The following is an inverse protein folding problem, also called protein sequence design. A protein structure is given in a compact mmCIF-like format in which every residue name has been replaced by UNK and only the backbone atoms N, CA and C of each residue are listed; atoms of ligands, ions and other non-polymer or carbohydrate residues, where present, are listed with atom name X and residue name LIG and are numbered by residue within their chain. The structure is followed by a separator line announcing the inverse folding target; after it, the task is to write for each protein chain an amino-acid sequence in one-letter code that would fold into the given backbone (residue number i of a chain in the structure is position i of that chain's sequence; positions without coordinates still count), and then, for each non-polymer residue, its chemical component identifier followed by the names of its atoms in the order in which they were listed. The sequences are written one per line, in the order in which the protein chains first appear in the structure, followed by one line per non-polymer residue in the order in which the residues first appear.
data_IF_710678475194
#
_entry.id   IF_710678475194
#
_cell.length_a   1.000
_cell.length_b   1.000
_cell.length_c   1.000
_cell.angle_alpha   90.00
_cell.angle_beta   90.00
_cell.angle_gamma   90.00
#
_symmetry.space_group_name_H-M   'P 1'
#
loop_
_entity.id
_entity.type
_entity.pdbx_description
1 polymer ?
#
# COMPACT_ATOMS: atom_id res chain seq x y z
N UNK A 1 15.68 -28.01 4.07
CA UNK A 1 14.58 -26.95 4.08
C UNK A 1 14.47 -26.03 5.00
N UNK A 2 14.97 -25.66 5.99
CA UNK A 2 15.53 -24.77 7.02
C UNK A 2 16.55 -23.41 6.52
N UNK A 3 17.30 -24.38 6.23
CA UNK A 3 18.53 -23.58 4.99
C UNK A 3 18.22 -22.57 3.49
N UNK A 4 17.31 -23.54 3.03
CA UNK A 4 16.59 -23.13 1.77
C UNK A 4 15.57 -21.67 1.96
N UNK A 5 14.84 -21.68 3.57
CA UNK A 5 13.46 -20.88 3.88
C UNK A 5 14.98 -19.08 4.51
N UNK A 6 15.94 -19.83 5.19
CA UNK A 6 16.67 -18.77 5.34
C UNK A 6 17.66 -17.79 4.06
N UNK A 7 17.50 -18.61 2.69
CA UNK A 7 18.37 -17.89 1.96
C UNK A 7 17.60 -17.05 1.48
N UNK A 8 16.33 -17.63 1.44
CA UNK A 8 14.84 -16.54 0.44
C UNK A 8 14.31 -15.86 1.16
N UNK A 9 14.14 -16.01 2.46
CA UNK A 9 13.22 -15.13 3.67
C UNK A 9 14.21 -14.46 4.06
N UNK A 10 14.78 -13.25 4.27
CA UNK A 10 15.08 -12.00 4.81
C UNK A 10 14.27 -11.04 5.87
N UNK A 11 14.76 -10.93 6.59
CA UNK A 11 13.62 -10.56 7.86
C UNK A 11 13.51 -10.93 9.04
N UNK A 12 12.24 -10.00 10.01
CA UNK A 12 11.87 -10.34 10.83
C UNK A 12 10.91 -11.74 10.52
N UNK A 13 11.36 -13.11 11.32
CA UNK A 13 9.83 -13.86 11.53
C UNK A 13 9.03 -13.76 12.05
N UNK A 14 8.24 -12.36 13.01
CA UNK A 14 7.16 -12.15 12.97
C UNK A 14 6.76 -12.01 12.47
N UNK A 15 7.10 -10.50 11.66
CA UNK A 15 6.58 -9.73 9.95
C UNK A 15 6.14 -10.72 9.22
N UNK A 16 6.99 -11.99 8.83
CA UNK A 16 6.16 -13.22 7.91
C UNK A 16 4.99 -13.68 8.48
N UNK A 17 5.29 -14.24 9.85
CA UNK A 17 3.78 -14.81 10.26
C UNK A 17 2.84 -13.64 10.60
N UNK A 18 3.28 -12.63 10.43
CA UNK A 18 2.11 -11.58 10.37
C UNK A 18 1.17 -12.01 8.94
N UNK A 19 2.06 -11.76 8.03
CA UNK A 19 2.04 -11.35 6.47
C UNK A 19 0.95 -12.78 6.34
N UNK A 20 1.54 -14.06 6.71
CA UNK A 20 0.48 -15.18 6.19
C UNK A 20 -0.42 -15.20 7.33
N UNK A 21 -0.85 -14.77 8.15
CA UNK A 21 -1.94 -14.98 8.97
C UNK A 21 -2.88 -13.64 8.48
N UNK A 22 -2.39 -12.66 7.72
CA UNK A 22 -3.30 -11.73 7.12
C UNK A 22 -3.67 -12.09 5.48
N UNK A 23 -2.89 -12.98 5.25
CA UNK A 23 -3.13 -13.26 3.97
C UNK A 23 -4.49 -14.70 3.71
N UNK A 24 -4.03 -15.11 4.30
CA UNK A 24 -5.22 -16.27 5.04
C UNK A 24 -6.54 -15.82 5.74
N UNK A 25 -6.80 -14.95 6.36
CA UNK A 25 -7.69 -13.82 6.66
C UNK A 25 -8.44 -13.26 5.40
N UNK A 26 -7.69 -12.25 4.45
CA UNK A 26 -7.86 -12.18 3.05
C UNK A 26 -8.62 -12.84 2.89
N UNK A 27 -7.99 -14.29 2.34
CA UNK A 27 -9.14 -14.88 1.69
C UNK A 27 -10.23 -15.11 2.32
N UNK A 28 -10.54 -15.49 3.53
CA UNK A 28 -11.46 -15.59 4.22
C UNK A 28 -12.66 -14.77 4.05
N UNK A 29 -12.80 -13.17 4.20
CA UNK A 29 -12.75 -11.99 3.95
C UNK A 29 -13.68 -11.84 2.22
N UNK A 30 -12.67 -12.18 1.18
CA UNK A 30 -12.88 -11.54 0.43
C UNK A 30 -13.89 -13.04 -0.17
N UNK A 31 -13.87 -14.56 0.08
CA UNK A 31 -15.10 -15.33 -0.07
C UNK A 31 -16.64 -14.96 0.76
N UNK A 32 -16.53 -14.19 2.12
CA UNK A 32 -17.49 -13.79 2.10
C UNK A 32 -18.02 -12.81 1.82
N UNK A 33 -17.58 -11.52 1.22
CA UNK A 33 -17.73 -10.39 0.48
C UNK A 33 -17.96 -10.67 -0.97
N UNK A 34 -17.80 -12.00 -1.46
CA UNK A 34 -17.90 -11.53 -3.23
C UNK A 34 -19.46 -12.87 -2.73
N UNK A 35 -19.68 -13.37 -2.01
CA UNK A 35 -20.79 -14.19 -2.29
C UNK A 35 -22.02 -13.50 -2.68
N UNK A 36 -21.90 -12.27 -1.87
CA UNK A 36 -22.70 -11.70 -1.80
C UNK A 36 -23.14 -10.82 -3.46
N UNK A 37 -22.27 -11.00 -3.98
CA UNK A 37 -22.02 -10.22 -5.51
C UNK A 37 -21.88 -11.24 -6.12
N UNK A 38 -21.90 -12.39 -6.12
CA UNK A 38 -21.88 -13.46 -6.53
C UNK A 38 -23.50 -13.86 -7.33
N UNK A 39 -24.45 -14.11 -6.09
CA UNK A 39 -25.46 -14.30 -5.83
C UNK A 39 -26.24 -13.24 -6.87
N UNK A 40 -25.86 -11.78 -6.96
CA UNK A 40 -26.60 -11.02 -7.85
C UNK A 40 -26.37 -10.96 -9.12
N UNK A 41 -24.88 -11.47 -9.41
CA UNK A 41 -24.24 -10.92 -10.69
C UNK A 41 -24.08 -12.05 -11.83
N UNK A 42 -23.20 -13.47 -10.82
CA UNK A 42 -23.17 -14.52 -11.60
C UNK A 42 -23.47 -15.96 -11.09
N UNK A 43 -24.91 -15.48 -10.82
CA UNK A 43 -25.90 -16.65 -10.19
C UNK A 43 -25.71 -17.87 -9.19
N UNK A 44 -24.78 -17.32 -8.54
CA UNK A 44 -24.36 -17.94 -6.97
C UNK A 44 -22.79 -18.46 -6.92
N UNK A 45 -21.98 -18.74 -8.15
CA UNK A 45 -20.85 -18.57 -8.83
C UNK A 45 -19.72 -17.59 -8.05
N UNK A 46 -19.12 -18.16 -6.89
CA UNK A 46 -18.67 -17.55 -6.07
C UNK A 46 -16.62 -17.64 -6.37
N UNK A 47 -16.57 -18.53 -7.38
CA UNK A 47 -14.91 -19.33 -7.74
C UNK A 47 -14.10 -18.22 -8.50
N UNK A 48 -14.80 -17.68 -9.73
CA UNK A 48 -13.98 -16.70 -10.21
C UNK A 48 -13.74 -15.60 -9.55
N UNK A 49 -14.24 -14.91 -8.82
CA UNK A 49 -13.93 -13.44 -7.59
C UNK A 49 -12.78 -13.57 -6.57
N UNK A 50 -12.54 -15.29 -6.18
CA UNK A 50 -11.55 -15.74 -5.08
C UNK A 50 -10.81 -16.04 -6.00
N UNK A 51 -10.65 -16.59 -7.17
CA UNK A 51 -9.08 -16.65 -7.87
C UNK A 51 -8.80 -15.76 -8.45
N UNK A 52 -9.36 -14.70 -8.74
CA UNK A 52 -9.25 -13.71 -8.78
C UNK A 52 -8.33 -12.82 -7.91
N UNK A 53 -8.78 -12.84 -6.64
CA UNK A 53 -8.28 -12.05 -5.54
C UNK A 53 -6.65 -12.73 -5.14
N UNK A 54 -7.42 -14.59 -5.44
CA UNK A 54 -5.65 -15.79 -4.99
C UNK A 54 -4.54 -15.03 -5.66
N UNK A 55 -4.96 -14.73 -7.04
CA UNK A 55 -3.88 -14.22 -7.97
C UNK A 55 -3.20 -13.60 -7.82
N UNK A 56 -3.88 -12.38 -7.50
CA UNK A 56 -3.48 -11.04 -6.97
C UNK A 56 -2.60 -10.51 -5.25
N UNK A 57 -3.11 -12.01 -4.57
CA UNK A 57 -2.33 -12.22 -3.78
C UNK A 57 -0.85 -12.70 -3.69
N UNK A 58 -1.15 -13.95 -4.31
CA UNK A 58 0.32 -14.53 -4.87
C UNK A 58 1.13 -13.72 -5.90
N UNK A 59 1.00 -12.96 -6.42
CA UNK A 59 1.41 -11.57 -6.84
C UNK A 59 2.19 -10.84 -6.01
N UNK A 60 1.35 -10.35 -5.58
CA UNK A 60 1.85 -9.24 -3.80
C UNK A 60 2.88 -9.83 -3.24
N UNK A 61 2.65 -11.59 -2.53
CA UNK A 61 3.71 -12.25 -1.84
C UNK A 61 5.22 -12.26 -2.65
N UNK A 62 4.81 -12.36 -3.89
CA UNK A 62 6.46 -12.65 -4.93
C UNK A 62 6.78 -11.45 -5.08
N UNK A 63 6.16 -10.14 -5.16
CA UNK A 63 6.78 -9.04 -4.81
C UNK A 63 7.43 -8.50 -3.66
N UNK A 64 6.45 -8.61 -2.68
CA UNK A 64 7.39 -8.73 -1.48
C UNK A 64 8.68 -9.45 -1.34
N UNK A 65 9.05 -10.98 -1.60
CA UNK A 65 10.33 -11.65 -1.67
C UNK A 65 11.07 -10.84 -2.56
N UNK A 66 10.70 -10.33 -3.78
CA UNK A 66 11.67 -9.53 -5.10
C UNK A 66 11.89 -8.46 -4.27
N UNK A 67 11.14 -7.48 -3.54
CA UNK A 67 11.36 -6.32 -2.99
C UNK A 67 12.59 -6.48 -2.11
N UNK A 68 12.67 -7.74 -1.18
CA UNK A 68 13.88 -7.84 -0.42
C UNK A 68 15.13 -7.90 -0.62
N UNK A 69 15.46 -8.23 -1.95
CA UNK A 69 16.62 -7.84 -2.35
C UNK A 69 17.28 -6.73 -3.10
N UNK A 70 16.06 -6.24 -3.10
CA UNK A 70 16.92 -4.30 -3.38
C UNK A 70 17.48 -3.60 -2.79
N UNK A 71 18.56 -2.58 -2.67
CA UNK A 71 18.99 -1.91 -1.73
C UNK A 71 18.28 -0.65 -1.48
N UNK A 72 18.37 -0.48 0.10
CA UNK A 72 17.77 0.50 0.54
C UNK A 72 17.97 1.97 -0.01
N UNK A 73 19.05 2.01 -0.50
CA UNK A 73 19.44 3.51 -0.94
C UNK A 73 18.43 3.64 -2.41
N UNK A 74 17.80 2.99 -3.14
CA UNK A 74 16.96 3.35 -4.04
C UNK A 74 15.55 3.38 -3.53
N UNK A 75 15.44 3.13 -2.06
CA UNK A 75 14.04 2.96 -1.85
C UNK A 75 13.98 4.66 -0.91
N UNK A 76 15.52 5.35 -0.84
CA UNK A 76 15.55 6.76 -0.86
C UNK A 76 15.26 7.45 -1.54
N UNK A 77 15.64 7.12 -2.82
CA UNK A 77 15.23 8.07 -3.86
C UNK A 77 14.04 8.24 -4.47
N UNK A 78 13.30 6.80 -4.68
CA UNK A 78 11.89 6.59 -4.98
C UNK A 78 11.23 7.57 -4.04
N UNK A 79 11.05 7.35 -2.28
CA UNK A 79 10.07 8.02 -1.48
C UNK A 79 9.93 10.05 -1.83
N UNK A 80 11.00 10.03 -2.23
CA UNK A 80 11.00 11.61 -2.71
C UNK A 80 10.71 11.92 -3.45
N UNK A 81 11.23 11.01 -4.89
CA UNK A 81 10.05 11.51 -6.10
C UNK A 81 8.61 11.13 -6.29
N UNK A 82 8.54 9.93 -5.42
CA UNK A 82 7.34 9.60 -5.07
C UNK A 82 5.79 10.03 -4.19
N UNK A 83 6.42 10.89 -3.51
CA UNK A 83 6.08 11.74 -2.62
C UNK A 83 5.35 13.11 -3.62
N UNK A 84 6.02 13.77 -4.24
CA UNK A 84 5.83 14.64 -5.67
C UNK A 84 4.55 13.96 -6.21
N UNK A 85 4.97 12.88 -6.82
CA UNK A 85 4.19 12.50 -7.56
C UNK A 85 2.97 11.76 -7.34
N UNK A 86 2.76 11.50 -6.39
CA UNK A 86 1.75 11.19 -5.19
C UNK A 86 0.46 12.58 -4.79
N UNK A 87 1.22 13.44 -4.64
CA UNK A 87 0.35 14.58 -4.59
C UNK A 87 0.11 15.33 -5.88
N UNK A 88 0.53 15.28 -6.98
CA UNK A 88 0.27 15.89 -7.87
C UNK A 88 -1.14 14.44 -8.35
N UNK A 89 -0.95 13.20 -8.74
CA UNK A 89 -2.05 12.16 -8.78
C UNK A 89 -3.23 12.30 -7.94
N UNK A 90 -3.22 12.81 -6.82
CA UNK A 90 -4.11 13.21 -5.71
C UNK A 90 -5.17 14.36 -6.30
N UNK A 91 -3.81 15.34 -6.65
CA UNK A 91 -4.63 16.51 -7.48
C UNK A 91 -5.48 16.26 -8.79
N UNK A 92 -4.78 15.73 -9.44
CA UNK A 92 -5.58 15.16 -11.09
C UNK A 92 -6.83 13.99 -10.60
N UNK A 93 -6.98 13.43 -9.37
CA UNK A 93 -7.60 12.39 -9.27
C UNK A 93 -8.89 13.37 -8.62
N UNK A 94 -8.87 14.22 -8.07
CA UNK A 94 -9.83 15.49 -7.21
C UNK A 94 -10.59 16.05 -8.65
N UNK A 95 -9.62 16.51 -9.71
CA UNK A 95 -10.25 17.24 -10.76
C UNK A 95 -10.86 16.39 -11.67
N UNK A 96 -10.28 15.42 -12.38
CA UNK A 96 -10.69 14.23 -12.92
C UNK A 96 -11.28 13.26 -12.62
N UNK A 97 -11.29 12.94 -11.43
CA UNK A 97 -11.54 11.36 -11.10
C UNK A 97 -12.93 11.19 -11.52
N UNK A 98 -13.09 9.71 -11.60
CA UNK A 98 -14.28 9.27 -12.15
C UNK A 98 -15.00 9.30 -10.61
N UNK A 99 -16.13 9.69 -10.25
CA UNK A 99 -17.12 9.30 -9.59
C UNK A 99 -18.05 8.44 -9.33
N UNK A 100 -17.24 7.34 -8.61
CA UNK A 100 -18.29 5.84 -8.26
C UNK A 100 -18.76 6.13 -6.66
N UNK A 101 -20.05 6.20 -6.69
CA UNK A 101 -20.74 6.15 -5.27
C UNK A 101 -20.46 7.04 -4.41
N UNK A 102 -20.28 8.74 -5.51
CA UNK A 102 -19.55 9.88 -4.31
C UNK A 102 -18.48 10.16 -4.01
N UNK A 103 -17.97 9.71 -4.27
CA UNK A 103 -15.86 9.54 -4.17
C UNK A 103 -15.58 9.50 -5.76
N UNK A 104 -14.42 10.60 -5.72
CA UNK A 104 -13.93 10.41 -6.91
C UNK A 104 -12.64 9.60 -6.93
N UNK A 105 -12.54 8.30 -6.73
CA UNK A 105 -11.50 7.58 -5.64
C UNK A 105 -10.28 6.78 -7.34
N UNK A 106 -11.26 6.97 -8.85
CA UNK A 106 -10.66 6.04 -9.72
C UNK A 106 -10.14 6.40 -10.76
N UNK A 107 -8.83 6.69 -11.50
CA UNK A 107 -8.09 6.88 -12.85
C UNK A 107 -7.76 6.05 -12.69
N UNK A 108 -8.71 5.32 -14.61
CA UNK A 108 -8.71 4.20 -15.82
C UNK A 108 -8.19 3.04 -14.42
N UNK A 109 -8.94 2.56 -13.68
CA UNK A 109 -9.03 1.11 -12.52
C UNK A 109 -7.71 1.45 -11.77
N UNK A 110 -7.10 2.53 -11.46
CA UNK A 110 -5.69 2.54 -10.30
C UNK A 110 -6.80 3.76 -9.43
N UNK A 111 -6.15 3.64 -8.09
CA UNK A 111 -6.69 4.59 -7.27
C UNK A 111 -5.36 4.86 -6.83
N UNK A 112 -5.22 6.08 -7.07
CA UNK A 112 -4.38 6.98 -6.25
C UNK A 112 -3.53 6.95 -5.08
N UNK A 113 -4.92 7.72 -4.06
CA UNK A 113 -4.36 7.20 -3.05
C UNK A 113 -3.91 6.01 -2.20
N UNK A 114 -4.31 4.60 -2.89
CA UNK A 114 -3.61 3.59 -2.27
C UNK A 114 -1.59 3.74 -2.37
N UNK A 115 -1.33 4.10 -3.90
CA UNK A 115 -0.59 4.36 -4.29
C UNK A 115 0.58 5.14 -3.46
N UNK A 116 -0.30 6.48 -3.15
CA UNK A 116 0.04 7.62 -2.21
C UNK A 116 0.71 7.22 -0.71
N UNK A 117 -0.47 6.30 0.10
CA UNK A 117 -0.43 5.63 1.44
C UNK A 117 1.21 4.75 1.30
N UNK A 118 1.37 4.34 -0.13
CA UNK A 118 2.15 2.87 0.16
C UNK A 118 4.08 4.21 0.18
N UNK A 119 3.59 5.36 -0.77
CA UNK A 119 4.90 6.13 -0.87
C UNK A 119 5.03 6.58 0.57
N UNK A 120 3.85 7.37 1.21
CA UNK A 120 4.03 8.31 2.20
C UNK A 120 4.68 7.03 3.37
N UNK A 121 4.38 5.93 3.17
CA UNK A 121 5.25 5.21 4.59
C UNK A 121 6.74 4.89 4.35
N UNK A 122 6.72 4.83 3.09
CA UNK A 122 8.54 4.54 2.80
C UNK A 122 9.29 5.69 3.00
N UNK A 123 8.14 6.77 2.92
CA UNK A 123 9.34 8.44 3.25
C UNK A 123 8.95 8.75 4.61
N UNK A 124 7.70 8.63 5.36
CA UNK A 124 7.97 8.59 6.73
C UNK A 124 9.31 7.66 7.52
N UNK A 125 9.56 6.67 7.04
CA UNK A 125 10.26 5.36 7.61
C UNK A 125 11.92 6.07 7.21
N UNK A 126 12.23 6.31 6.30
CA UNK A 126 13.10 7.10 5.85
C UNK A 126 13.41 8.22 6.83
N UNK A 127 12.35 9.32 6.57
CA UNK A 127 12.79 10.92 7.22
C UNK A 127 12.73 10.20 8.81
N UNK A 128 12.56 9.39 9.31
CA UNK A 128 12.66 8.93 10.93
C UNK A 128 14.09 8.59 11.27
N UNK A 129 14.21 7.55 10.06
CA UNK A 129 15.97 7.14 9.96
C UNK A 129 16.95 8.96 10.41
N UNK A 130 17.00 9.39 8.98
CA UNK A 130 17.36 10.46 8.65
C UNK A 130 17.34 11.51 9.74
N UNK A 131 16.10 11.93 10.23
CA UNK A 131 16.28 12.82 11.52
C UNK A 131 15.99 12.03 12.78
N UNK A 132 16.44 11.03 13.21
CA UNK A 132 16.94 10.27 13.99
C UNK A 132 17.39 11.30 15.72
N UNK A 133 18.80 12.06 15.45
CA UNK A 133 19.41 12.95 16.06
C UNK A 133 18.58 13.70 16.81
N UNK A 134 17.43 14.53 15.88
CA UNK A 134 17.25 15.93 15.52
C UNK A 134 15.32 15.51 16.17
N UNK A 135 14.87 14.48 16.36
CA UNK A 135 13.72 14.36 16.20
C UNK A 135 12.80 14.89 17.37
N UNK A 136 13.86 15.25 18.21
CA UNK A 136 13.57 15.90 19.84
C UNK A 136 13.07 17.50 19.57
N UNK A 137 13.32 17.88 18.32
CA UNK A 137 13.54 19.09 17.77
C UNK A 137 12.33 19.54 17.33
N UNK A 138 10.99 20.36 17.61
CA UNK A 138 10.32 20.24 16.87
C UNK A 138 9.83 20.28 15.46
N UNK A 139 10.93 21.80 15.28
CA UNK A 139 11.11 22.64 14.17
C UNK A 139 11.78 21.82 12.91
N UNK A 140 13.01 21.15 13.60
CA UNK A 140 13.88 20.59 12.70
C UNK A 140 14.15 19.22 12.47
N UNK A 141 13.05 18.30 13.40
CA UNK A 141 12.62 17.07 13.13
C UNK A 141 11.24 16.72 12.73
N UNK A 142 10.08 17.16 13.65
CA UNK A 142 8.94 17.01 13.55
C UNK A 142 8.22 17.22 12.39
N UNK A 143 8.51 18.66 12.39
CA UNK A 143 7.84 19.39 10.84
C UNK A 143 7.73 18.86 9.73
N UNK A 144 8.83 18.38 9.27
CA UNK A 144 9.46 18.00 7.78
C UNK A 144 9.16 16.42 7.70
N UNK A 145 8.66 15.67 8.86
CA UNK A 145 7.87 14.35 8.79
C UNK A 145 6.63 14.39 8.39
N UNK A 146 6.07 15.91 9.23
CA UNK A 146 4.33 15.63 9.29
C UNK A 146 3.79 16.24 8.29
N UNK A 147 4.75 17.46 7.54
CA UNK A 147 4.10 18.24 6.34
C UNK A 147 3.67 17.45 5.34
N UNK A 148 4.51 16.72 5.10
CA UNK A 148 4.19 15.81 3.43
C UNK A 148 2.71 14.79 3.91
N UNK A 149 2.57 14.80 5.35
CA UNK A 149 1.62 13.36 5.68
C UNK A 149 0.57 14.48 5.82
N UNK A 150 0.75 15.37 6.55
CA UNK A 150 -0.68 16.39 6.52
C UNK A 150 -1.28 16.71 5.20
N UNK A 151 -0.29 16.96 4.29
CA UNK A 151 -0.40 17.55 2.93
C UNK A 151 -1.58 16.30 2.00
N UNK A 152 -0.67 15.04 2.02
CA UNK A 152 -1.54 13.85 1.52
C UNK A 152 -2.68 13.40 2.25
N UNK A 153 -2.61 13.28 3.27
CA UNK A 153 -3.99 13.10 4.25
C UNK A 153 -4.85 14.27 3.75
N UNK A 154 -5.00 15.58 3.55
CA UNK A 154 -5.44 16.58 3.19
C UNK A 154 -6.27 16.19 1.72
N UNK A 155 -5.52 15.80 0.78
CA UNK A 155 -5.95 15.23 -0.07
C UNK A 155 -6.31 14.33 0.09
N UNK A 156 -6.35 13.10 0.36
CA UNK A 156 -7.01 11.90 0.24
C UNK A 156 -8.58 12.17 1.18
N UNK A 157 -8.41 13.11 2.36
CA UNK A 157 -10.00 12.85 2.52
C UNK A 157 -11.30 13.26 1.70
N UNK A 158 -11.18 14.59 1.02
CA UNK A 158 -12.19 15.02 -0.02
C UNK A 158 -12.20 13.66 -1.40
N UNK A 159 -11.23 12.75 -2.00
CA UNK A 159 -11.04 11.71 -2.47
C UNK A 159 -11.88 10.72 -1.67
N UNK A 160 -11.70 10.16 -0.93
CA UNK A 160 -12.34 9.13 -0.25
C UNK A 160 -13.46 9.41 0.51
#
# INVERSE_FOLDING_TARGET
MQKFIEKYIKGDKVIWTIIIILSLYSLVMAYSSSSNLAFRIAGGNVIPYLMKHLVILVIGIVLIIYLQFFNFKYFSRVSQIGIFVSIVLLFITLLFGVNKGNASRWIMGFQPSDFAKLILVIYVARMLVYKQIKIKDFKSGLIPILWPISVICALILPAD
#
